data_IF_988536580547
#
_entry.id   IF_988536580547
#
_cell.length_a   1.000
_cell.length_b   1.000
_cell.length_c   1.000
_cell.angle_alpha   90.00
_cell.angle_beta   90.00
_cell.angle_gamma   90.00
#
_symmetry.space_group_name_H-M   'P 1'
#
loop_
_entity.id
_entity.type
_entity.pdbx_description
1 polymer ?
#
# COMPACT_ATOMS: atom_id res chain seq x y z
N UNK A 1 16.79 -1.89 -36.41
CA UNK A 1 17.64 -1.24 -35.20
C UNK A 1 16.64 -0.83 -34.10
N UNK A 2 16.54 -1.58 -32.99
CA UNK A 2 15.50 -1.17 -31.37
C UNK A 2 15.73 0.13 -31.43
N UNK A 3 14.84 0.71 -30.71
CA UNK A 3 15.11 1.80 -30.03
C UNK A 3 16.28 1.97 -28.93
N UNK A 4 16.87 2.47 -28.62
CA UNK A 4 17.96 2.81 -27.70
C UNK A 4 17.17 3.62 -27.03
N UNK A 5 16.70 2.69 -25.25
CA UNK A 5 16.05 2.96 -24.27
C UNK A 5 16.59 4.02 -23.75
N UNK A 6 17.11 5.53 -23.42
CA UNK A 6 17.64 6.43 -22.88
C UNK A 6 17.12 5.79 -21.36
N UNK A 7 17.74 5.21 -20.47
CA UNK A 7 17.56 4.72 -19.07
C UNK A 7 16.97 6.04 -18.50
N UNK A 8 17.63 7.45 -18.65
CA UNK A 8 16.77 8.69 -18.29
C UNK A 8 15.05 8.74 -18.51
N UNK A 9 14.63 8.16 -19.44
CA UNK A 9 13.37 8.09 -19.89
C UNK A 9 12.41 6.68 -19.40
N UNK A 10 13.19 5.85 -19.11
CA UNK A 10 12.63 4.39 -18.41
C UNK A 10 12.50 4.84 -16.90
N UNK A 11 13.08 5.50 -16.60
CA UNK A 11 13.04 5.63 -15.21
C UNK A 11 11.86 7.27 -15.23
N UNK A 12 11.57 7.74 -15.66
CA UNK A 12 10.36 8.92 -15.77
C UNK A 12 9.49 8.26 -15.81
N UNK A 13 8.84 6.57 -16.27
CA UNK A 13 7.68 5.84 -16.74
C UNK A 13 7.88 5.03 -15.90
N UNK A 14 8.95 4.66 -14.72
CA UNK A 14 8.57 4.17 -13.75
C UNK A 14 7.88 5.36 -12.62
N UNK A 15 6.48 5.04 -12.15
CA UNK A 15 5.72 5.50 -11.18
C UNK A 15 6.95 5.25 -10.07
N UNK A 16 7.09 5.80 -9.14
CA UNK A 16 7.66 5.50 -7.80
C UNK A 16 6.59 4.94 -6.90
N UNK A 17 6.41 3.27 -7.20
CA UNK A 17 5.75 2.43 -6.51
C UNK A 17 6.04 2.32 -5.07
N UNK A 18 7.52 3.53 -4.41
CA UNK A 18 7.77 3.55 -3.63
C UNK A 18 6.66 4.73 -2.73
N UNK A 19 5.44 5.67 -3.53
CA UNK A 19 5.08 6.89 -2.83
C UNK A 19 3.82 6.13 -2.50
N UNK A 20 3.42 4.46 -2.44
CA UNK A 20 1.96 4.05 -2.74
C UNK A 20 2.11 3.72 -0.96
N UNK A 21 2.60 3.98 -0.13
CA UNK A 21 3.09 3.56 1.49
C UNK A 21 2.25 5.04 2.36
N UNK A 22 1.73 5.80 1.56
CA UNK A 22 1.07 6.62 2.62
C UNK A 22 -0.58 6.19 2.92
N UNK A 23 -0.70 5.45 4.15
CA UNK A 23 -1.90 5.25 4.29
C UNK A 23 -2.34 6.47 5.07
N UNK A 24 -3.59 6.29 4.11
CA UNK A 24 -4.69 7.26 4.73
C UNK A 24 -4.70 7.57 6.16
N UNK A 25 -5.28 8.45 6.44
CA UNK A 25 -5.05 9.02 8.30
C UNK A 25 -6.00 8.29 8.84
N UNK A 26 -7.18 8.01 8.12
CA UNK A 26 -8.91 7.56 8.42
C UNK A 26 -8.39 6.20 8.81
N UNK A 27 -7.61 5.52 7.96
CA UNK A 27 -7.65 3.49 8.05
C UNK A 27 -6.80 3.52 9.16
N UNK A 28 -5.50 4.64 9.56
CA UNK A 28 -4.62 4.52 10.48
C UNK A 28 -5.66 4.41 11.58
N UNK A 29 -6.47 5.78 11.73
CA UNK A 29 -7.10 5.86 12.97
C UNK A 29 -8.03 4.50 13.41
N UNK A 30 -8.35 3.97 12.43
CA UNK A 30 -9.72 2.67 12.21
C UNK A 30 -9.25 1.49 12.98
N UNK A 31 -7.33 1.23 12.63
CA UNK A 31 -6.92 -0.25 13.03
C UNK A 31 -6.58 0.54 14.54
N UNK A 32 -6.24 1.72 14.87
CA UNK A 32 -6.29 2.06 16.19
C UNK A 32 -7.13 1.61 17.08
N UNK A 33 -8.58 2.13 16.63
CA UNK A 33 -9.80 1.88 17.38
C UNK A 33 -10.40 1.04 17.07
N UNK A 34 -10.39 0.33 16.49
CA UNK A 34 -11.37 -1.09 15.90
C UNK A 34 -9.93 -2.42 15.70
N UNK A 35 -9.55 -3.00 16.65
CA UNK A 35 -8.28 -4.11 16.18
C UNK A 35 -9.57 -5.17 15.95
N UNK A 36 -9.02 -5.41 14.62
CA UNK A 36 -8.99 -6.97 13.99
C UNK A 36 -8.58 -8.32 14.44
N UNK A 37 -8.54 -9.37 14.61
CA UNK A 37 -7.90 -10.23 14.78
C UNK A 37 -8.09 -11.19 13.74
N UNK A 38 -7.59 -12.69 13.24
CA UNK A 38 -8.36 -13.27 12.60
C UNK A 38 -8.43 -14.73 13.48
N UNK A 39 -9.69 -14.97 13.37
CA UNK A 39 -10.42 -16.36 13.68
C UNK A 39 -10.64 -17.30 12.99
N UNK A 40 -10.57 -18.44 13.01
CA UNK A 40 -10.13 -19.31 11.28
C UNK A 40 -9.95 -18.67 10.03
N UNK A 41 -10.90 -18.26 9.54
CA UNK A 41 -10.90 -17.79 7.74
C UNK A 41 -11.16 -16.66 8.05
N UNK A 42 -12.09 -15.79 9.38
CA UNK A 42 -12.80 -14.17 9.09
C UNK A 42 -11.90 -13.55 10.27
N UNK A 43 -11.89 -12.09 9.93
CA UNK A 43 -11.41 -10.77 10.54
C UNK A 43 -12.72 -10.25 11.67
N UNK A 44 -12.65 -10.54 12.80
CA UNK A 44 -13.11 -10.16 13.65
C UNK A 44 -12.85 -8.54 14.77
N UNK A 45 -13.74 -7.98 14.50
CA UNK A 45 -13.19 -6.89 15.71
C UNK A 45 -13.20 -7.44 17.23
N UNK A 46 -11.96 -7.14 18.04
CA UNK A 46 -12.28 -7.49 19.54
C UNK A 46 -13.28 -6.46 19.85
N UNK A 47 -13.95 -6.83 20.76
CA UNK A 47 -14.49 -5.47 21.54
C UNK A 47 -13.39 -5.76 22.97
N UNK A 48 -13.12 -4.46 23.39
CA UNK A 48 -12.80 -4.07 24.78
C UNK A 48 -12.88 -5.30 26.00
#
# INVERSE_FOLDING_TARGET
>A
NPPKYDKIEDMSNKKPELIDMFLNSADLLKALCYPRVKVGNEYVTKGQ
#
